data_IF_617344684622
#
_entry.id   IF_617344684622
#
_cell.length_a   1.000
_cell.length_b   1.000
_cell.length_c   1.000
_cell.angle_alpha   90.00
_cell.angle_beta   90.00
_cell.angle_gamma   90.00
#
_symmetry.space_group_name_H-M   'P 1'
#
loop_
_entity.id
_entity.type
_entity.pdbx_description
1 polymer ?
#
# COMPACT_ATOMS: atom_id res chain seq x y z
N UNK A 1 6.72 16.65 -10.73
CA UNK A 1 7.94 16.00 -11.79
C UNK A 1 8.91 15.68 -11.38
N UNK A 2 9.41 14.80 -11.84
CA UNK A 2 10.95 14.15 -11.11
C UNK A 2 12.27 15.25 -11.46
N UNK A 3 12.11 16.13 -12.51
CA UNK A 3 13.31 17.08 -12.46
C UNK A 3 13.09 18.09 -11.19
N UNK A 4 14.24 18.18 -10.81
CA UNK A 4 14.91 18.95 -9.38
C UNK A 4 14.46 20.31 -9.69
N UNK A 5 14.48 21.01 -10.87
CA UNK A 5 14.71 22.22 -11.18
C UNK A 5 12.82 22.65 -11.22
N UNK A 6 12.11 21.91 -12.26
CA UNK A 6 10.80 21.75 -12.42
C UNK A 6 9.95 21.75 -11.08
N UNK A 7 9.95 20.97 -10.15
CA UNK A 7 9.05 20.95 -9.05
C UNK A 7 7.88 20.89 -9.52
N UNK A 8 6.94 20.61 -10.32
CA UNK A 8 5.72 20.91 -10.78
C UNK A 8 4.59 19.97 -10.03
N UNK A 9 3.45 19.95 -9.77
CA UNK A 9 3.05 18.72 -8.97
C UNK A 9 1.29 19.41 -9.56
N UNK A 10 0.64 18.35 -9.69
CA UNK A 10 -0.92 18.55 -10.42
C UNK A 10 -1.28 17.34 -9.77
N UNK A 11 -3.07 17.26 -9.52
CA UNK A 11 -3.70 16.38 -9.71
C UNK A 11 -4.09 15.80 -11.19
N UNK A 12 -3.89 16.73 -12.01
CA UNK A 12 -4.35 16.19 -13.32
C UNK A 12 -3.52 15.38 -13.96
N UNK A 13 -3.74 14.63 -14.75
CA UNK A 13 -3.15 13.57 -15.16
C UNK A 13 -3.02 14.11 -16.69
N UNK A 14 -2.37 14.26 -17.48
CA UNK A 14 -1.67 14.57 -18.81
C UNK A 14 -1.67 13.80 -20.01
N UNK A 15 -2.68 13.29 -20.73
CA UNK A 15 -3.25 12.55 -21.39
C UNK A 15 -1.87 12.48 -22.81
N UNK A 16 -0.82 13.19 -22.95
CA UNK A 16 -0.25 13.10 -23.58
C UNK A 16 1.23 12.00 -23.57
N UNK A 17 1.19 11.44 -24.39
CA UNK A 17 2.39 10.22 -25.08
C UNK A 17 3.59 10.90 -26.29
N UNK A 18 4.33 10.71 -25.99
CA UNK A 18 5.67 11.39 -26.61
C UNK A 18 6.75 10.06 -26.36
N UNK A 19 7.44 9.73 -27.63
CA UNK A 19 8.43 8.94 -27.37
C UNK A 19 8.03 7.25 -26.45
N UNK A 20 8.76 6.87 -25.23
CA UNK A 20 8.64 5.78 -24.27
C UNK A 20 8.38 6.34 -23.41
N UNK A 21 7.95 7.32 -23.17
CA UNK A 21 6.71 7.81 -22.03
C UNK A 21 5.58 7.03 -21.70
N UNK A 22 5.41 6.83 -20.47
CA UNK A 22 4.35 5.96 -19.92
C UNK A 22 3.44 6.99 -20.17
N UNK A 23 1.73 6.59 -20.55
CA UNK A 23 0.69 7.37 -20.56
C UNK A 23 0.64 8.44 -19.43
N UNK A 24 0.12 9.52 -19.26
CA UNK A 24 0.42 10.09 -17.92
C UNK A 24 1.28 10.76 -17.26
N UNK A 25 2.09 10.43 -17.83
CA UNK A 25 3.64 10.74 -17.12
C UNK A 25 4.48 12.03 -17.74
N UNK A 26 3.59 12.48 -18.74
CA UNK A 26 4.98 13.89 -19.49
C UNK A 26 4.44 14.95 -18.29
N UNK A 27 5.34 15.30 -17.93
CA UNK A 27 5.56 16.93 -17.51
C UNK A 27 4.74 17.97 -18.18
N UNK A 28 3.93 18.92 -17.76
CA UNK A 28 2.77 20.03 -18.75
C UNK A 28 3.93 20.91 -18.87
N UNK A 29 4.97 21.19 -18.30
CA UNK A 29 6.02 22.11 -18.85
C UNK A 29 6.55 22.14 -19.93
N UNK A 30 6.53 20.38 -20.58
CA UNK A 30 7.04 20.01 -21.89
C UNK A 30 6.99 21.30 -23.41
N UNK A 31 8.16 21.56 -23.60
CA UNK A 31 9.56 21.15 -23.93
C UNK A 31 10.35 21.40 -23.02
N UNK A 32 10.32 22.90 -22.17
CA UNK A 32 10.46 23.49 -21.21
C UNK A 32 11.45 22.54 -20.17
N UNK A 33 10.61 21.27 -19.65
CA UNK A 33 10.74 20.45 -19.12
C UNK A 33 11.14 18.56 -19.50
N UNK A 34 11.90 18.13 -19.54
CA UNK A 34 11.98 16.88 -19.86
C UNK A 34 11.67 16.05 -18.86
N UNK A 35 11.53 16.39 -17.85
CA UNK A 35 11.04 15.25 -16.60
C UNK A 35 9.84 14.41 -16.65
N UNK A 36 9.31 13.51 -15.81
CA UNK A 36 8.51 12.73 -15.60
C UNK A 36 7.14 13.54 -14.16
N UNK A 37 6.13 13.51 -14.48
CA UNK A 37 4.97 13.22 -13.60
C UNK A 37 5.08 11.57 -12.63
N UNK A 38 5.57 11.66 -11.31
CA UNK A 38 5.85 10.79 -10.21
C UNK A 38 4.66 10.79 -9.41
N UNK A 39 3.85 9.89 -8.90
CA UNK A 39 2.99 9.58 -7.99
C UNK A 39 3.66 10.28 -6.79
N UNK A 40 2.73 11.06 -6.06
CA UNK A 40 3.35 11.35 -4.56
C UNK A 40 3.30 10.51 -3.56
N UNK A 41 2.19 9.57 -3.84
CA UNK A 41 2.06 8.06 -3.14
C UNK A 41 1.52 7.42 -3.87
N UNK A 42 2.50 6.35 -3.83
CA UNK A 42 2.10 5.45 -4.75
C UNK A 42 1.39 3.64 -4.35
N UNK A 43 0.91 3.06 -5.22
CA UNK A 43 0.16 2.06 -4.82
C UNK A 43 1.08 0.66 -3.35
N UNK A 44 2.10 1.19 -4.09
CA UNK A 44 3.12 0.23 -2.91
C UNK A 44 2.77 1.00 -1.49
N UNK A 45 3.15 2.23 -1.49
CA UNK A 45 2.91 3.01 -0.26
C UNK A 45 1.78 2.87 0.89
N UNK A 46 0.67 2.91 -0.26
CA UNK A 46 -0.33 2.59 0.41
C UNK A 46 -0.57 0.77 0.51
N UNK A 47 -0.61 0.17 -0.06
CA UNK A 47 0.05 -1.54 0.77
C UNK A 47 0.55 -1.91 1.80
N UNK A 48 1.71 -0.89 1.76
CA UNK A 48 2.58 -0.86 3.03
C UNK A 48 2.28 -0.56 3.97
N UNK A 49 1.43 0.66 3.72
CA UNK A 49 0.33 1.13 5.00
C UNK A 49 -0.34 0.58 5.56
N UNK A 50 -1.36 -0.04 4.94
CA UNK A 50 -2.39 -1.04 4.88
C UNK A 50 -2.17 -2.13 5.46
N UNK A 51 -0.93 -2.70 4.95
CA UNK A 51 0.14 -4.28 5.69
C UNK A 51 0.59 -3.44 7.32
N UNK A 52 0.87 -2.97 7.20
CA UNK A 52 1.27 -2.03 8.78
C UNK A 52 0.59 -1.79 9.65
N UNK A 53 -0.88 -1.86 8.89
CA UNK A 53 -2.26 -1.15 10.01
C UNK A 53 -2.83 -3.00 10.11
N UNK A 54 -2.96 -3.34 9.03
CA UNK A 54 -3.28 -5.40 9.82
C UNK A 54 -2.34 -5.91 10.44
N UNK A 55 -1.14 -5.43 10.68
CA UNK A 55 0.29 -6.11 11.42
C UNK A 55 -0.09 -5.72 12.80
N UNK A 56 -0.49 -4.06 13.07
CA UNK A 56 -0.87 -3.88 14.33
C UNK A 56 -1.66 -3.85 14.74
N UNK A 57 -2.74 -4.89 14.07
CA UNK A 57 -4.21 -5.19 14.84
C UNK A 57 -4.69 -6.52 14.69
N UNK A 58 -3.26 -7.48 14.36
CA UNK A 58 -3.51 -8.82 14.42
C UNK A 58 -3.25 -9.21 15.71
N UNK A 59 -4.62 -9.16 16.51
CA UNK A 59 -4.70 -9.88 17.78
C UNK A 59 -4.09 -10.84 18.08
N UNK A 60 -4.21 -11.90 16.81
CA UNK A 60 -3.94 -13.56 17.17
C UNK A 60 -2.23 -13.83 17.51
N UNK A 61 -1.44 -12.61 16.65
CA UNK A 61 -0.03 -12.39 16.42
C UNK A 61 0.53 -11.68 18.02
N UNK A 62 -0.41 -11.24 18.45
CA UNK A 62 -0.40 -10.37 19.80
C UNK A 62 -0.12 -11.21 20.87
N UNK A 63 -0.97 -12.40 20.62
CA UNK A 63 -0.75 -12.89 21.43
C UNK A 63 0.34 -14.34 21.47
N UNK A 64 0.81 -14.61 20.58
CA UNK A 64 1.74 -15.76 20.05
C UNK A 64 3.14 -14.83 20.89
N UNK A 65 3.13 -13.57 20.92
CA UNK A 65 4.17 -12.80 21.03
C UNK A 65 4.53 -12.58 22.65
N UNK A 66 3.48 -13.20 23.33
CA UNK A 66 3.60 -13.43 24.91
C UNK A 66 3.79 -14.25 25.64
N UNK A 67 5.11 -13.83 26.45
CA UNK A 67 4.69 -15.07 27.18
C UNK A 67 4.12 -15.72 28.24
N UNK A 68 3.91 -17.16 28.35
CA UNK A 68 2.96 -18.00 28.56
C UNK A 68 2.54 -17.82 29.88
N UNK A 69 2.97 -16.89 31.18
CA UNK A 69 2.51 -16.50 32.34
C UNK A 69 1.83 -14.94 32.11
N UNK A 70 2.11 -14.59 30.78
CA UNK A 70 1.47 -13.39 30.54
C UNK A 70 0.01 -13.70 29.87
N UNK A 71 -0.03 -14.88 28.90
CA UNK A 71 -0.64 -14.82 28.34
C UNK A 71 -2.38 -14.74 28.68
N UNK A 72 -2.91 -15.60 30.01
CA UNK A 72 -4.16 -15.73 30.41
C UNK A 72 -4.70 -14.74 31.19
N UNK A 73 -4.04 -13.58 31.67
CA UNK A 73 -4.31 -12.52 32.20
C UNK A 73 -4.47 -11.25 30.87
N UNK A 74 -3.35 -11.07 30.03
CA UNK A 74 -3.77 -10.51 29.20
C UNK A 74 -5.26 -10.49 28.46
N UNK A 75 -5.48 -12.21 27.54
CA UNK A 75 -6.72 -12.47 27.13
C UNK A 75 -7.86 -12.02 27.68
N UNK A 76 -8.00 -12.26 29.40
CA UNK A 76 -8.94 -11.88 30.19
C UNK A 76 -9.40 -10.48 30.03
N UNK A 77 -8.26 -9.48 30.13
CA UNK A 77 -8.23 -7.84 29.62
C UNK A 77 -8.79 -7.24 28.46
N UNK A 78 -7.71 -8.31 27.20
CA UNK A 78 -8.22 -8.34 25.71
C UNK A 78 -9.52 -8.29 25.28
N UNK A 79 -9.87 -9.22 25.59
CA UNK A 79 -11.49 -9.97 25.40
C UNK A 79 -12.38 -8.59 25.21
N UNK A 80 -12.29 -7.76 26.09
CA UNK A 80 -13.44 -6.76 26.05
C UNK A 80 -12.85 -5.90 24.35
N UNK A 81 -11.76 -5.39 23.88
CA UNK A 81 -11.18 -5.35 23.16
C UNK A 81 -11.41 -5.90 21.67
N UNK A 82 -11.57 -7.52 21.81
CA UNK A 82 -10.79 -8.12 20.89
C UNK A 82 -11.77 -8.03 19.41
N UNK A 83 -12.77 -7.94 20.08
CA UNK A 83 -14.39 -8.05 18.84
C UNK A 83 -14.21 -6.41 18.13
N UNK A 84 -14.00 -5.31 18.76
CA UNK A 84 -13.71 -4.26 18.07
C UNK A 84 -12.16 -4.23 16.73
N UNK A 85 -10.75 -4.90 17.44
CA UNK A 85 -9.51 -5.05 16.99
C UNK A 85 -10.06 -5.90 15.85
N UNK A 86 -10.72 -7.02 16.06
CA UNK A 86 -11.05 -8.19 14.73
C UNK A 86 -11.61 -7.41 14.10
N UNK A 87 -12.39 -6.84 14.01
CA UNK A 87 -14.11 -6.11 12.67
C UNK A 87 -12.98 -5.09 12.33
N UNK A 88 -11.66 -4.31 12.84
CA UNK A 88 -10.89 -2.70 12.12
C UNK A 88 -9.84 -3.80 11.37
N UNK A 89 -9.91 -4.98 11.73
CA UNK A 89 -8.67 -5.81 11.13
C UNK A 89 -9.15 -6.39 10.03
N UNK A 90 -10.12 -6.67 10.17
CA UNK A 90 -11.21 -7.44 8.63
C UNK A 90 -11.35 -6.24 8.01
N UNK A 91 -11.70 -5.13 8.36
CA UNK A 91 -11.88 -3.71 7.03
C UNK A 91 -10.83 -3.60 6.42
N UNK A 92 -9.76 -3.24 7.12
CA UNK A 92 -8.59 -2.62 6.89
C UNK A 92 -7.75 -4.00 5.57
N UNK A 93 -7.96 -5.24 6.19
CA UNK A 93 -7.24 -6.55 5.35
C UNK A 93 -8.52 -6.41 4.08
N UNK A 94 -9.54 -6.27 4.21
CA UNK A 94 -10.41 -5.90 2.97
C UNK A 94 -10.43 -4.88 2.08
N UNK A 95 -9.81 -3.85 2.64
CA UNK A 95 -9.07 -2.54 1.92
C UNK A 95 -7.73 -2.98 1.34
N UNK A 96 -6.91 -3.40 1.97
CA UNK A 96 -6.07 -3.86 1.49
C UNK A 96 -5.65 -5.34 0.09
N UNK A 97 -6.32 -6.02 0.31
CA UNK A 97 -6.40 -7.39 -0.66
C UNK A 97 -7.05 -6.81 -1.99
N UNK A 98 -7.84 -5.54 -1.87
CA UNK A 98 -7.79 -4.64 -3.38
C UNK A 98 -6.79 -4.19 -3.91
N UNK A 99 -5.83 -4.10 -3.30
CA UNK A 99 -5.22 -3.28 -4.42
C UNK A 99 -3.96 -4.37 -5.12
N UNK A 100 -3.16 -3.46 -5.93
CA UNK A 100 -2.70 -3.99 -6.76
C UNK A 100 -1.63 -5.50 -6.48
N UNK A 101 -1.24 -5.14 -5.55
CA UNK A 101 -0.29 -6.43 -4.93
C UNK A 101 -0.68 -7.11 -3.65
N UNK A 102 -2.23 -7.24 -3.56
CA UNK A 102 -3.02 -8.40 -2.62
C UNK A 102 -2.71 -9.65 -3.98
N UNK A 103 -2.71 -9.77 -4.82
CA UNK A 103 -2.66 -10.88 -5.68
C UNK A 103 -1.54 -11.40 -6.60
N UNK A 104 -0.69 -12.42 -7.01
CA UNK A 104 0.11 -12.22 -7.99
C UNK A 104 -0.33 -13.89 -8.20
N UNK A 105 -0.28 -13.37 -10.36
CA UNK A 105 -0.99 -14.33 -10.77
C UNK A 105 0.22 -15.20 -10.96
N UNK A 106 0.83 -16.37 -10.61
CA UNK A 106 1.96 -17.14 -10.86
C UNK A 106 2.17 -17.62 -12.06
N UNK A 107 1.14 -17.81 -12.70
CA UNK A 107 1.02 -18.08 -14.34
C UNK A 107 1.52 -16.84 -15.26
N UNK A 108 1.40 -15.85 -14.50
CA UNK A 108 2.19 -14.51 -15.41
C UNK A 108 3.79 -14.38 -15.36
N UNK A 109 4.42 -15.12 -14.19
CA UNK A 109 5.80 -14.81 -13.65
C UNK A 109 6.15 -16.27 -14.44
N UNK A 110 6.15 -17.54 -13.91
CA UNK A 110 5.85 -18.65 -14.70
C UNK A 110 6.33 -19.18 -15.97
N UNK A 111 7.56 -19.51 -16.41
CA UNK A 111 7.45 -19.46 -18.15
C UNK A 111 7.32 -20.98 -18.21
N UNK A 112 6.12 -21.07 -18.96
CA UNK A 112 5.75 -22.85 -19.26
C UNK A 112 6.89 -23.58 -19.74
N UNK A 113 7.34 -24.69 -19.21
CA UNK A 113 8.25 -25.88 -19.70
C UNK A 113 7.33 -26.72 -20.74
#
# INVERSE_FOLDING_TARGET
CDDEGCKYSTHIVNLRVMGDSERGTICPNYPQCNGRLVRQYTEADLYRQLSYFCYVLDATRCLDKLDQKMRLPFEKEFAVLNQTISSAFLEIQRIRDRCAFGWVQLTDLAVSI
#
